data_IF_749195761923
#
_entry.id   IF_749195761923
#
_cell.length_a   1.000
_cell.length_b   1.000
_cell.length_c   1.000
_cell.angle_alpha   90.00
_cell.angle_beta   90.00
_cell.angle_gamma   90.00
#
_symmetry.space_group_name_H-M   'P 1'
#
loop_
_entity.id
_entity.type
_entity.pdbx_description
1 polymer ?
#
# COMPACT_ATOMS: atom_id res chain seq x y z
N UNK A 1 30.71 -46.48 9.06
CA UNK A 1 31.52 -45.19 9.10
C UNK A 1 30.25 -44.21 9.15
N UNK A 2 30.56 -43.07 10.10
CA UNK A 2 29.50 -42.86 11.28
C UNK A 2 28.52 -42.00 10.73
N UNK A 3 27.10 -42.09 11.19
CA UNK A 3 25.77 -41.67 10.75
C UNK A 3 25.84 -40.37 12.09
N UNK A 4 25.53 -39.23 11.73
CA UNK A 4 25.06 -38.05 12.55
C UNK A 4 23.74 -37.92 12.61
N UNK A 5 23.05 -38.02 13.75
CA UNK A 5 21.94 -38.04 14.09
C UNK A 5 21.92 -36.29 14.53
N UNK A 6 21.18 -35.46 14.00
CA UNK A 6 20.92 -34.24 14.63
C UNK A 6 19.78 -34.59 15.49
N UNK A 7 19.48 -33.92 17.08
CA UNK A 7 18.92 -33.88 17.87
C UNK A 7 17.94 -32.60 17.93
N UNK A 8 17.00 -32.38 18.95
CA UNK A 8 15.67 -31.98 18.70
C UNK A 8 16.44 -30.34 18.76
N UNK A 9 15.35 -29.25 18.49
CA UNK A 9 15.86 -27.85 18.13
C UNK A 9 15.79 -27.23 19.54
N UNK A 10 16.59 -27.16 20.46
CA UNK A 10 16.17 -26.13 21.87
C UNK A 10 15.83 -24.63 20.90
N UNK A 11 15.21 -23.78 21.81
CA UNK A 11 14.53 -22.94 21.45
C UNK A 11 15.01 -21.99 22.95
N UNK A 12 15.81 -22.41 23.44
CA UNK A 12 16.58 -21.29 24.53
C UNK A 12 18.02 -20.40 24.76
N UNK A 13 17.75 -19.53 23.59
CA UNK A 13 18.76 -18.59 23.64
C UNK A 13 18.82 -17.01 22.83
N UNK A 14 17.81 -16.81 23.20
CA UNK A 14 18.14 -14.85 23.21
C UNK A 14 16.65 -14.62 23.61
N UNK A 15 15.80 -14.59 24.51
CA UNK A 15 14.43 -14.54 24.59
C UNK A 15 14.84 -14.21 26.38
N UNK A 16 15.98 -13.70 27.05
CA UNK A 16 16.38 -14.36 28.74
C UNK A 16 17.08 -12.30 28.87
N UNK A 17 17.00 -11.79 28.02
CA UNK A 17 17.57 -10.16 28.55
C UNK A 17 16.30 -9.19 28.01
N UNK A 18 15.53 -9.95 27.31
CA UNK A 18 14.45 -8.63 27.26
C UNK A 18 12.96 -9.17 28.98
N UNK A 19 13.17 -10.37 29.38
CA UNK A 19 12.23 -10.81 30.51
C UNK A 19 12.49 -10.50 32.06
N UNK A 20 13.76 -9.46 32.10
CA UNK A 20 13.85 -8.70 33.04
C UNK A 20 13.68 -7.56 33.27
N UNK A 21 13.45 -6.57 31.75
CA UNK A 21 13.10 -5.14 32.20
C UNK A 21 11.66 -5.59 32.31
N UNK A 22 10.59 -6.31 31.61
CA UNK A 22 9.37 -6.19 31.62
C UNK A 22 9.02 -6.41 33.85
N UNK A 23 10.17 -7.22 34.44
CA UNK A 23 9.57 -7.20 35.70
C UNK A 23 10.14 -6.45 36.64
N UNK A 24 10.93 -4.89 36.03
CA UNK A 24 11.28 -3.75 36.44
C UNK A 24 10.36 -2.95 36.20
N UNK A 25 9.14 -2.53 35.57
CA UNK A 25 8.74 -1.33 35.05
C UNK A 25 7.14 -1.81 36.24
N UNK A 26 6.76 -2.69 36.56
CA UNK A 26 5.97 -3.45 37.19
C UNK A 26 5.47 -2.98 39.03
N UNK A 27 6.60 -2.29 39.52
CA UNK A 27 6.52 -1.87 40.84
C UNK A 27 6.77 -0.80 41.03
N UNK A 28 6.47 0.50 40.16
CA UNK A 28 6.25 1.67 41.08
C UNK A 28 5.07 2.51 40.67
N UNK A 29 3.58 2.31 41.19
CA UNK A 29 2.77 2.83 41.02
C UNK A 29 2.16 3.49 42.80
N UNK A 30 3.15 4.60 42.89
CA UNK A 30 2.37 5.40 43.83
C UNK A 30 2.64 6.94 43.89
N UNK A 31 1.83 7.54 43.92
CA UNK A 31 1.60 9.19 43.37
C UNK A 31 2.04 10.17 44.58
N UNK A 32 2.89 11.25 45.06
CA UNK A 32 2.44 12.11 45.72
C UNK A 32 3.68 12.90 45.11
N UNK A 33 3.09 14.55 44.27
CA UNK A 33 3.55 15.74 44.51
C UNK A 33 5.06 16.21 45.10
N UNK A 34 5.37 17.12 44.04
CA UNK A 34 6.28 18.42 44.18
C UNK A 34 7.14 19.08 43.25
N UNK A 35 6.95 19.69 42.72
CA UNK A 35 7.35 21.12 41.94
C UNK A 35 8.41 20.83 40.83
N UNK A 36 7.94 22.04 39.60
CA UNK A 36 9.11 22.83 38.80
C UNK A 36 9.53 22.19 37.36
N UNK A 37 9.49 22.89 36.35
CA UNK A 37 9.76 23.14 34.79
C UNK A 37 11.13 22.92 34.48
N UNK A 38 11.35 21.87 33.93
CA UNK A 38 12.46 21.56 33.17
C UNK A 38 12.14 21.04 31.59
N UNK A 39 11.82 21.56 30.42
CA UNK A 39 12.02 21.44 29.32
C UNK A 39 12.30 19.90 28.50
N UNK A 40 11.40 19.03 28.05
CA UNK A 40 11.32 18.31 26.88
C UNK A 40 10.38 18.51 25.94
N UNK A 41 11.08 19.80 24.89
CA UNK A 41 10.02 20.62 24.12
C UNK A 41 10.82 19.99 22.54
N UNK A 42 11.91 18.87 22.60
CA UNK A 42 13.08 18.37 21.62
C UNK A 42 13.29 17.68 21.28
N UNK A 43 12.10 16.74 20.86
CA UNK A 43 11.97 15.39 19.97
C UNK A 43 11.18 15.18 19.23
N UNK A 44 10.30 15.85 18.74
CA UNK A 44 9.48 15.62 18.24
C UNK A 44 9.43 16.90 16.49
N UNK A 45 10.25 17.44 16.75
CA UNK A 45 9.73 19.10 15.60
C UNK A 45 10.39 18.82 14.42
N UNK A 46 11.16 17.47 14.21
CA UNK A 46 11.78 17.55 12.93
C UNK A 46 11.20 15.87 12.02
N UNK A 47 9.95 15.75 12.01
CA UNK A 47 9.38 15.51 10.55
C UNK A 47 8.26 16.57 10.07
N UNK A 48 9.02 17.82 9.87
CA UNK A 48 8.31 18.34 8.34
C UNK A 48 8.22 17.55 7.85
N UNK A 49 7.65 16.45 6.92
CA UNK A 49 7.59 16.22 5.65
C UNK A 49 7.64 17.32 4.71
N UNK A 50 9.04 17.63 4.32
CA UNK A 50 9.19 18.32 3.34
C UNK A 50 8.86 17.41 1.97
N UNK A 51 7.84 17.36 0.93
CA UNK A 51 7.33 17.01 0.09
C UNK A 51 8.39 16.18 -0.63
N UNK A 52 8.97 15.22 -0.85
CA UNK A 52 10.19 14.59 -1.23
C UNK A 52 10.05 15.20 -2.96
N UNK A 53 11.18 15.98 -2.73
CA UNK A 53 11.92 15.78 -4.30
C UNK A 53 11.30 15.31 -5.51
N UNK A 54 11.45 14.52 -5.68
CA UNK A 54 10.64 13.48 -6.77
C UNK A 54 9.03 13.81 -6.42
N UNK A 55 8.14 13.79 -5.41
CA UNK A 55 6.86 14.06 -5.22
C UNK A 55 6.23 15.51 -5.85
N UNK A 56 7.09 16.47 -6.00
CA UNK A 56 7.09 17.83 -6.32
C UNK A 56 7.16 17.68 -7.92
N UNK A 57 8.04 16.91 -8.48
CA UNK A 57 8.74 16.69 -9.39
C UNK A 57 7.36 16.14 -10.65
N UNK A 58 6.85 14.73 -9.85
CA UNK A 58 5.70 14.33 -10.26
C UNK A 58 4.50 15.01 -10.24
N UNK A 59 4.09 15.45 -9.45
CA UNK A 59 2.85 16.06 -9.30
C UNK A 59 3.05 17.16 -10.96
N UNK A 60 4.29 18.33 -10.04
CA UNK A 60 3.87 19.21 -12.02
C UNK A 60 4.40 18.41 -12.69
N UNK A 61 4.94 17.83 -13.26
CA UNK A 61 4.78 16.41 -14.77
C UNK A 61 3.25 16.21 -15.12
N UNK A 62 2.71 15.55 -14.29
CA UNK A 62 1.62 15.08 -14.08
C UNK A 62 0.31 16.23 -14.63
N UNK A 63 0.45 17.57 -13.52
CA UNK A 63 -0.52 18.33 -13.77
C UNK A 63 -0.63 19.40 -14.94
N UNK A 64 0.78 19.16 -16.02
CA UNK A 64 1.04 19.54 -17.11
C UNK A 64 0.56 18.60 -18.47
N UNK A 65 0.70 17.39 -17.80
CA UNK A 65 -0.02 16.58 -18.77
C UNK A 65 -1.65 16.16 -18.69
N UNK A 66 -2.18 16.83 -17.67
CA UNK A 66 -3.56 16.76 -17.22
C UNK A 66 -4.05 18.04 -18.36
N UNK A 67 -3.32 19.42 -18.04
CA UNK A 67 -3.79 20.00 -18.83
C UNK A 67 -3.78 20.01 -20.71
N UNK A 68 -2.49 19.09 -21.05
CA UNK A 68 -2.33 18.71 -22.50
C UNK A 68 -3.39 17.73 -22.53
N UNK A 69 -4.34 16.97 -21.99
CA UNK A 69 -5.19 15.96 -22.33
C UNK A 69 -6.92 15.98 -21.95
N UNK A 70 -6.99 17.19 -21.21
CA UNK A 70 -8.24 17.20 -20.64
C UNK A 70 -9.06 18.62 -21.47
N UNK A 71 -8.19 19.69 -22.16
CA UNK A 71 -9.16 20.36 -22.46
C UNK A 71 -8.57 21.07 -24.03
N UNK A 72 -6.65 21.25 -24.47
CA UNK A 72 -6.65 21.45 -25.27
C UNK A 72 -6.25 20.61 -26.71
N UNK A 73 -6.58 20.32 -27.59
CA UNK A 73 -6.69 19.68 -29.13
C UNK A 73 -5.59 20.37 -29.11
N UNK A 74 -4.55 19.53 -29.23
CA UNK A 74 -2.79 20.12 -29.51
C UNK A 74 -3.12 19.92 -31.01
N UNK A 75 -2.40 20.91 -31.39
CA UNK A 75 -2.29 21.44 -33.01
C UNK A 75 -1.00 20.53 -33.27
N UNK A 76 -0.70 19.78 -34.04
CA UNK A 76 0.55 18.83 -35.06
C UNK A 76 0.39 19.26 -36.28
N UNK A 77 1.82 19.71 -36.52
CA UNK A 77 1.72 19.65 -38.27
C UNK A 77 2.54 18.58 -38.64
N UNK A 78 1.99 17.95 -39.44
CA UNK A 78 2.88 16.26 -39.79
C UNK A 78 2.77 16.35 -41.30
N UNK A 79 3.95 16.79 -42.02
CA UNK A 79 4.13 16.78 -43.50
C UNK A 79 3.56 18.02 -44.05
N UNK A 80 3.54 19.20 -43.55
CA UNK A 80 2.93 20.54 -43.59
C UNK A 80 1.03 20.57 -43.54
N UNK A 81 0.79 19.59 -43.41
CA UNK A 81 -0.77 19.38 -42.79
C UNK A 81 -0.63 19.56 -41.58
N UNK A 82 -2.03 20.51 -40.74
CA UNK A 82 -2.42 20.78 -39.46
C UNK A 82 -3.37 19.61 -39.06
N UNK A 83 -3.19 19.32 -38.24
CA UNK A 83 -3.60 18.27 -37.38
C UNK A 83 -3.96 18.58 -35.80
N UNK A 84 -5.82 18.46 -35.26
CA UNK A 84 -5.97 18.38 -34.08
C UNK A 84 -5.60 17.07 -33.66
N UNK A 85 -5.14 17.06 -32.36
CA UNK A 85 -4.25 15.72 -31.83
C UNK A 85 -5.54 16.24 -30.53
N UNK A 86 -6.92 14.80 -29.88
CA UNK A 86 -6.72 14.56 -28.73
C UNK A 86 -6.59 13.56 -27.98
N UNK A 87 -5.44 13.72 -26.95
CA UNK A 87 -4.92 12.67 -25.83
C UNK A 87 -6.23 12.59 -25.06
N UNK A 88 -6.14 11.03 -24.79
CA UNK A 88 -7.37 10.62 -23.34
C UNK A 88 -6.47 9.51 -22.53
N UNK A 89 -6.47 9.44 -21.00
CA UNK A 89 -5.56 8.56 -20.70
C UNK A 89 -6.42 7.24 -21.11
N UNK A 90 -6.10 5.84 -21.34
CA UNK A 90 -6.84 5.34 -21.58
C UNK A 90 -6.68 4.02 -20.08
N UNK A 91 -5.27 3.91 -19.95
CA UNK A 91 -4.89 2.60 -18.72
C UNK A 91 -3.51 3.50 -18.06
N UNK A 92 -3.35 3.28 -17.28
CA UNK A 92 -1.97 3.09 -16.01
C UNK A 92 -1.90 1.60 -15.75
N UNK A 93 -0.52 1.40 -15.68
CA UNK A 93 -0.13 0.26 -14.74
C UNK A 93 1.25 0.47 -14.09
N UNK A 94 0.95 -0.05 -12.69
CA UNK A 94 2.17 0.21 -11.88
C UNK A 94 2.58 -0.84 -10.91
N UNK A 95 3.72 -1.38 -10.55
CA UNK A 95 4.13 -2.23 -9.56
C UNK A 95 3.20 -1.61 -8.29
N UNK A 96 3.00 -2.96 -7.21
CA UNK A 96 2.12 -2.77 -6.12
C UNK A 96 2.00 -1.59 -5.27
N UNK A 97 3.25 -1.09 -4.92
CA UNK A 97 3.34 -0.39 -4.06
C UNK A 97 3.64 1.01 -4.70
N UNK A 98 3.91 1.71 -6.16
CA UNK A 98 3.44 2.25 -6.94
C UNK A 98 2.15 2.51 -7.29
N UNK A 99 1.06 1.70 -6.92
CA UNK A 99 -0.02 1.93 -7.62
C UNK A 99 -0.43 2.05 -6.34
N UNK A 100 -0.20 1.51 -5.07
CA UNK A 100 -1.05 2.20 -4.07
C UNK A 100 -0.91 3.21 -4.13
N UNK A 101 0.25 4.30 -4.08
CA UNK A 101 0.79 5.60 -4.31
C UNK A 101 -0.01 6.59 -5.41
N UNK A 102 0.10 6.19 -6.59
CA UNK A 102 -0.65 6.79 -7.34
C UNK A 102 -2.50 6.54 -7.49
N UNK A 103 -3.01 6.02 -7.02
CA UNK A 103 -4.03 5.55 -6.84
C UNK A 103 -4.75 5.95 -5.32
N UNK A 104 -3.89 6.94 -4.79
CA UNK A 104 -4.62 7.27 -3.14
C UNK A 104 -5.08 6.05 -1.87
N UNK A 105 -4.63 4.42 -2.63
CA UNK A 105 -4.82 3.58 -1.50
C UNK A 105 -3.71 3.29 -0.62
N UNK A 106 -4.46 2.94 0.60
CA UNK A 106 -3.72 2.19 1.38
C UNK A 106 -2.53 0.91 0.86
N UNK A 107 -1.19 0.58 1.25
CA UNK A 107 -0.36 -0.10 0.78
C UNK A 107 -1.48 -1.99 0.46
N UNK A 108 -0.53 -2.51 -0.64
CA UNK A 108 -1.04 -3.87 -0.82
C UNK A 108 -1.59 -4.91 0.62
N UNK A 109 -0.47 -4.50 1.53
CA UNK A 109 -0.86 -4.92 2.80
C UNK A 109 -1.18 -4.78 3.60
N UNK A 110 -2.54 -3.49 3.32
CA UNK A 110 -3.36 -3.21 4.11
C UNK A 110 -5.17 -3.88 4.16
N UNK A 111 -5.96 -3.38 5.56
CA UNK A 111 -7.03 -4.78 5.21
C UNK A 111 -7.85 -4.54 3.97
N UNK A 112 -8.25 -2.97 3.36
CA UNK A 112 -8.62 -3.22 2.22
C UNK A 112 -8.00 -2.64 0.85
N UNK A 113 -6.35 -3.43 0.83
CA UNK A 113 -5.45 -2.61 0.39
C UNK A 113 -5.88 -3.31 -1.64
N UNK A 114 -6.66 -4.18 -2.15
CA UNK A 114 -7.00 -4.62 -3.42
C UNK A 114 -7.60 -3.20 -4.04
N UNK A 115 -7.29 -2.87 -5.16
CA UNK A 115 -7.59 -1.90 -5.73
C UNK A 115 -9.36 -1.94 -6.17
N UNK A 116 -9.14 -3.93 -6.42
CA UNK A 116 -10.29 -4.43 -7.45
C UNK A 116 -11.57 -4.26 -6.64
N UNK A 117 -11.43 -4.90 -5.42
CA UNK A 117 -12.47 -5.31 -4.35
C UNK A 117 -12.25 -5.13 -2.90
N UNK A 118 -13.54 -5.10 -2.35
CA UNK A 118 -13.72 -4.66 -0.65
C UNK A 118 -13.65 -6.12 -0.22
N UNK A 119 -12.29 -7.07 -0.27
CA UNK A 119 -12.06 -8.53 0.34
C UNK A 119 -11.06 -7.62 1.30
N UNK A 120 -11.51 -8.20 3.40
CA UNK A 120 -10.46 -7.64 4.25
C UNK A 120 -9.87 -9.08 4.26
N UNK A 121 -8.20 -8.00 3.98
CA UNK A 121 -6.91 -8.84 4.42
C UNK A 121 -6.76 -9.28 6.01
N UNK A 122 -6.62 -10.18 6.34
CA UNK A 122 -6.04 -10.41 7.90
C UNK A 122 -4.67 -10.78 7.71
N UNK A 123 -4.25 -10.33 9.19
CA UNK A 123 -3.18 -11.12 9.68
C UNK A 123 -3.17 -12.01 10.03
N UNK A 124 -2.21 -12.78 9.57
CA UNK A 124 -2.11 -14.37 10.16
C UNK A 124 -0.65 -14.54 10.89
N UNK A 125 -0.47 -15.20 12.16
CA UNK A 125 0.52 -14.81 12.97
C UNK A 125 1.28 -13.75 12.86
N UNK A 126 2.17 -13.58 13.77
CA UNK A 126 2.92 -12.33 13.93
C UNK A 126 3.30 -11.36 12.69
N UNK A 127 3.80 -11.63 11.51
CA UNK A 127 4.38 -10.87 10.42
C UNK A 127 3.61 -11.23 9.76
N UNK A 128 2.28 -11.77 9.09
CA UNK A 128 1.83 -12.08 7.52
C UNK A 128 0.37 -11.60 7.21
N UNK A 129 0.26 -10.76 6.54
CA UNK A 129 -0.71 -10.16 5.83
C UNK A 129 -1.13 -11.27 4.89
N UNK A 130 -2.67 -11.60 4.85
CA UNK A 130 -2.77 -12.74 4.01
C UNK A 130 -4.51 -12.35 3.52
N UNK A 131 -4.99 -12.83 2.13
CA UNK A 131 -6.28 -12.51 1.90
C UNK A 131 -6.83 -14.00 1.59
N UNK A 132 -7.55 -14.31 2.66
CA UNK A 132 -7.73 -15.99 2.38
C UNK A 132 -8.72 -16.26 1.17
N UNK A 133 -8.41 -17.58 0.80
CA UNK A 133 -8.99 -18.17 -0.34
C UNK A 133 -10.43 -18.30 0.27
N UNK A 134 -11.19 -18.21 -0.37
CA UNK A 134 -12.47 -18.63 -0.24
C UNK A 134 -13.63 -19.06 -1.43
N UNK A 135 -14.05 -20.51 -1.20
CA UNK A 135 -14.30 -20.97 -2.04
C UNK A 135 -15.28 -20.66 -3.21
N UNK A 136 -16.28 -19.98 -2.14
CA UNK A 136 -17.61 -19.18 -2.14
C UNK A 136 -16.99 -17.52 -2.28
N UNK A 137 -16.60 -16.73 -2.87
CA UNK A 137 -16.55 -15.06 -2.48
C UNK A 137 -17.70 -14.36 -3.74
N UNK A 138 -18.73 -14.26 -2.53
CA UNK A 138 -19.36 -12.87 -3.14
C UNK A 138 -18.41 -11.49 -2.43
N UNK A 139 -17.54 -11.49 -2.60
CA UNK A 139 -16.74 -9.88 -1.92
C UNK A 139 -17.44 -8.67 -2.91
N UNK A 140 -17.22 -7.88 -2.51
CA UNK A 140 -18.06 -6.93 -3.69
C UNK A 140 -16.77 -6.38 -4.48
N UNK A 141 -16.87 -6.56 -5.32
CA UNK A 141 -16.24 -5.53 -6.39
C UNK A 141 -16.32 -3.70 -6.24
N UNK A 142 -15.45 -3.39 -6.23
CA UNK A 142 -15.46 -1.74 -6.43
C UNK A 142 -15.90 -0.88 -7.68
N UNK A 143 -16.65 0.29 -7.40
CA UNK A 143 -16.89 1.00 -8.48
C UNK A 143 -16.81 2.14 -8.92
N UNK A 144 -16.27 2.85 -9.71
CA UNK A 144 -15.68 4.18 -9.78
C UNK A 144 -16.04 5.04 -9.11
N UNK A 145 -17.78 5.47 -9.14
CA UNK A 145 -18.44 5.92 -8.34
C UNK A 145 -18.40 5.47 -6.49
N UNK A 146 -18.81 4.43 -6.25
CA UNK A 146 -18.57 4.50 -4.46
C UNK A 146 -17.17 5.30 -4.54
N UNK A 147 -16.05 4.49 -5.07
CA UNK A 147 -14.48 5.13 -4.66
C UNK A 147 -14.26 6.53 -4.77
N UNK A 148 -14.80 7.08 -5.83
CA UNK A 148 -14.52 8.40 -5.66
C UNK A 148 -15.71 9.16 -4.86
N UNK A 149 -16.59 8.98 -4.36
CA UNK A 149 -17.70 8.98 -3.24
C UNK A 149 -16.51 9.17 -1.92
N UNK A 150 -16.31 7.94 -1.91
CA UNK A 150 -15.17 7.17 -0.50
C UNK A 150 -14.32 8.49 -0.32
N UNK A 151 -13.62 8.70 -1.39
CA UNK A 151 -12.13 9.66 -1.92
C UNK A 151 -12.60 11.27 -0.93
N UNK A 152 -13.49 11.91 -1.54
CA UNK A 152 -14.21 12.66 -1.47
C UNK A 152 -14.67 13.35 -0.20
N UNK A 153 -15.09 11.67 1.20
CA UNK A 153 -15.27 12.10 2.34
C UNK A 153 -14.25 12.02 2.87
N UNK A 154 -13.17 11.34 2.59
CA UNK A 154 -12.07 11.17 3.37
C UNK A 154 -11.09 12.32 3.17
N UNK A 155 -10.93 13.34 2.03
CA UNK A 155 -10.53 14.42 1.38
C UNK A 155 -10.97 15.50 2.71
N UNK A 156 -12.96 15.46 2.51
CA UNK A 156 -13.32 16.28 3.71
C UNK A 156 -13.04 16.51 4.76
N UNK A 157 -13.07 15.51 5.40
CA UNK A 157 -13.05 15.32 6.83
C UNK A 157 -11.62 15.50 6.88
N UNK A 158 -10.69 15.38 6.78
CA UNK A 158 -9.46 15.77 5.97
C UNK A 158 -9.09 17.43 6.51
N UNK A 159 -9.59 17.70 5.50
CA UNK A 159 -9.66 19.74 5.17
C UNK A 159 -10.37 20.12 6.54
N UNK A 160 -11.38 19.34 6.97
CA UNK A 160 -12.09 20.27 8.11
C UNK A 160 -11.88 19.95 9.29
N UNK A 161 -10.39 19.82 9.52
CA UNK A 161 -9.25 20.02 10.39
C UNK A 161 -9.98 19.41 11.62
N UNK A 162 -10.62 17.93 11.59
CA UNK A 162 -11.26 16.79 12.46
C UNK A 162 -9.87 16.48 12.81
N UNK A 163 -9.03 15.99 11.78
CA UNK A 163 -7.91 14.80 12.19
C UNK A 163 -6.65 15.36 11.96
N UNK A 164 -5.41 15.17 12.15
CA UNK A 164 -4.19 15.48 12.48
C UNK A 164 -3.72 14.51 10.65
N UNK A 165 -4.68 13.57 10.42
CA UNK A 165 -3.46 12.22 9.43
C UNK A 165 -5.29 11.97 8.71
N UNK A 166 -5.17 11.52 7.32
CA UNK A 166 -6.00 11.13 7.07
C UNK A 166 -6.33 9.67 6.92
N UNK A 167 -7.50 9.74 7.50
CA UNK A 167 -7.93 8.04 8.35
C UNK A 167 -8.59 7.49 7.05
N UNK A 168 -7.78 6.25 6.45
CA UNK A 168 -8.36 5.75 5.31
C UNK A 168 -9.89 4.81 5.36
N UNK A 169 -10.73 5.09 4.62
CA UNK A 169 -11.66 4.27 4.62
C UNK A 169 -12.23 3.48 3.16
N UNK A 170 -12.31 2.44 3.78
CA UNK A 170 -12.33 1.16 2.65
C UNK A 170 -11.20 0.99 1.86
N UNK A 171 -9.82 1.37 2.45
CA UNK A 171 -8.80 1.44 1.93
C UNK A 171 -8.19 2.85 1.18
N UNK A 172 -9.19 3.65 0.88
CA UNK A 172 -8.72 4.93 0.22
C UNK A 172 -8.48 5.70 1.24
N UNK A 173 -7.67 6.76 1.30
CA UNK A 173 -7.12 7.89 1.83
C UNK A 173 -7.46 9.05 1.42
N UNK A 174 -7.40 9.33 0.27
CA UNK A 174 -7.73 10.53 -0.49
C UNK A 174 -8.18 10.40 -1.73
N UNK A 175 -7.85 11.72 -2.49
CA UNK A 175 -8.80 12.20 -3.83
C UNK A 175 -7.57 11.55 -4.79
N UNK A 176 -7.21 10.67 -5.70
CA UNK A 176 -5.89 10.55 -6.56
C UNK A 176 -5.93 11.33 -8.22
N UNK A 177 -4.80 11.84 -8.23
CA UNK A 177 -4.60 12.63 -9.39
C UNK A 177 -5.45 12.11 -10.70
N UNK A 178 -5.30 10.59 -10.38
CA UNK A 178 -6.02 10.00 -11.90
C UNK A 178 -7.71 10.18 -11.55
N UNK A 179 -8.18 10.44 -10.70
CA UNK A 179 -9.58 11.03 -10.76
C UNK A 179 -9.66 12.40 -11.38
N UNK A 180 -9.26 13.22 -11.61
CA UNK A 180 -8.90 14.46 -12.32
C UNK A 180 -9.46 13.99 -13.97
N UNK A 181 -9.03 12.96 -14.58
CA UNK A 181 -9.35 13.22 -15.59
C UNK A 181 -11.36 12.29 -15.65
N UNK A 182 -11.95 12.86 -16.52
CA UNK A 182 -12.92 12.68 -16.48
C UNK A 182 -13.46 11.09 -16.91
N UNK A 183 -12.55 10.85 -17.97
CA UNK A 183 -12.87 9.69 -19.05
C UNK A 183 -12.31 8.88 -18.52
N UNK A 184 -10.97 8.78 -17.59
CA UNK A 184 -10.71 7.73 -16.74
C UNK A 184 -11.61 6.70 -15.73
N UNK A 185 -11.30 5.79 -15.93
CA UNK A 185 -12.13 4.66 -14.88
C UNK A 185 -10.77 4.50 -13.61
N UNK A 186 -10.55 5.06 -12.82
CA UNK A 186 -9.55 4.46 -11.44
C UNK A 186 -9.50 3.18 -11.24
N UNK A 187 -10.71 2.65 -11.50
CA UNK A 187 -10.89 0.91 -11.02
C UNK A 187 -10.39 0.10 -12.21
N UNK A 188 -11.30 0.20 -13.20
CA UNK A 188 -10.78 -0.82 -14.93
C UNK A 188 -9.47 0.11 -15.59
N UNK A 189 -9.41 1.53 -15.45
CA UNK A 189 -8.11 1.96 -15.95
C UNK A 189 -7.06 1.84 -15.35
N UNK A 190 -6.67 1.49 -14.51
CA UNK A 190 -5.44 0.96 -13.47
C UNK A 190 -5.46 -0.63 -13.28
N UNK A 191 -4.37 -1.03 -14.61
CA UNK A 191 -4.27 -2.14 -14.51
C UNK A 191 -3.20 -3.26 -13.51
N UNK A 192 -3.30 -4.47 -13.41
CA UNK A 192 -2.31 -5.33 -12.74
C UNK A 192 -1.25 -5.37 -13.14
N UNK A 193 0.44 -4.98 -12.86
CA UNK A 193 1.39 -5.40 -13.23
C UNK A 193 2.07 -6.57 -13.28
N UNK A 194 1.33 -7.51 -14.34
CA UNK A 194 1.97 -8.50 -14.85
C UNK A 194 3.31 -9.16 -14.41
N UNK A 195 4.32 -8.19 -14.46
CA UNK A 195 5.66 -8.72 -14.42
C UNK A 195 6.07 -8.92 -12.72
N UNK A 196 6.00 -7.57 -12.07
CA UNK A 196 6.14 -7.95 -10.55
C UNK A 196 5.28 -8.31 -10.09
N UNK A 197 3.75 -8.69 -10.27
CA UNK A 197 2.71 -9.33 -9.67
C UNK A 197 2.68 -10.85 -9.66
N UNK A 198 2.71 -11.20 -11.21
CA UNK A 198 2.45 -12.33 -11.36
C UNK A 198 3.68 -13.19 -11.95
N UNK A 199 4.78 -13.04 -12.41
CA UNK A 199 6.06 -13.52 -12.95
C UNK A 199 6.70 -13.37 -11.77
N UNK A 200 7.15 -12.34 -10.67
CA UNK A 200 8.03 -12.49 -9.73
C UNK A 200 7.89 -12.76 -8.58
N UNK A 201 6.31 -12.77 -8.03
CA UNK A 201 5.54 -13.19 -7.43
C UNK A 201 5.13 -14.24 -7.09
N UNK A 202 4.02 -14.80 -7.93
CA UNK A 202 2.73 -15.97 -7.60
C UNK A 202 4.26 -16.99 -8.41
N UNK A 203 4.48 -16.57 -9.68
CA UNK A 203 4.75 -17.67 -10.29
C UNK A 203 6.03 -18.30 -9.87
N UNK A 204 7.13 -17.11 -9.24
CA UNK A 204 8.07 -17.76 -8.67
C UNK A 204 8.05 -18.87 -6.99
N UNK A 205 6.97 -18.02 -6.11
CA UNK A 205 6.26 -18.82 -4.87
C UNK A 205 5.54 -20.29 -5.88
N UNK A 206 4.74 -20.18 -6.61
CA UNK A 206 4.51 -22.02 -6.96
C UNK A 206 5.87 -22.74 -7.37
N UNK A 207 6.39 -22.20 -8.74
CA UNK A 207 7.94 -23.37 -8.85
C UNK A 207 8.72 -23.33 -7.66
N UNK A 208 8.61 -22.56 -6.83
CA UNK A 208 9.75 -22.51 -5.41
C UNK A 208 8.97 -23.96 -4.44
N UNK A 209 7.73 -23.58 -4.08
CA UNK A 209 6.81 -24.88 -3.86
C UNK A 209 6.97 -26.43 -4.15
N UNK A 210 6.71 -26.39 -5.56
CA UNK A 210 6.75 -27.35 -6.20
C UNK A 210 8.57 -28.32 -6.39
N UNK A 211 9.17 -27.00 -6.78
CA UNK A 211 10.76 -27.87 -7.30
C UNK A 211 11.40 -28.24 -5.37
N UNK A 212 10.77 -27.32 -4.12
CA UNK A 212 11.84 -27.30 -3.20
C UNK A 212 11.92 -28.92 -2.80
N UNK A 213 13.28 -29.36 -2.70
CA UNK A 213 13.38 -30.45 -1.88
C UNK A 213 12.62 -30.45 -0.60
N UNK A 214 12.20 -29.52 0.31
CA UNK A 214 11.52 -29.86 1.24
C UNK A 214 10.33 -30.30 1.35
N UNK A 215 9.43 -29.85 -0.17
CA UNK A 215 7.82 -30.76 0.10
C UNK A 215 7.70 -32.07 -1.10
N UNK A 216 8.90 -32.42 -1.19
CA UNK A 216 9.48 -33.81 -2.15
C UNK A 216 8.37 -34.48 -1.74
N UNK A 217 7.33 -34.84 -0.41
CA UNK A 217 6.70 -36.03 -0.17
C UNK A 217 4.72 -35.59 -0.54
N UNK A 218 5.28 -34.29 -0.45
CA UNK A 218 3.57 -33.48 -0.80
C UNK A 218 2.99 -34.49 -2.39
N UNK A 219 1.67 -34.34 -2.49
CA UNK A 219 1.17 -34.62 -3.70
C UNK A 219 1.01 -33.76 -4.77
N UNK A 220 1.63 -32.37 -4.50
CA UNK A 220 1.57 -31.77 -5.69
C UNK A 220 3.34 -31.11 -5.89
N UNK A 221 4.44 -32.09 -5.21
CA UNK A 221 5.93 -31.31 -5.36
C UNK A 221 6.11 -32.52 -6.71
N UNK A 222 7.08 -31.47 -7.37
CA UNK A 222 7.74 -32.46 -8.60
C UNK A 222 8.72 -33.61 -8.39
#
# INVERSE_FOLDING_TARGET
MASKKRGPYDGTSRTSKWRKQEKEEEHESNVDEIAGPETIDDLTDCIDEVPNEYDILVEEMLEEEKQKLDQKSIPMSIKEEQLTVKAVLLSSTADAPARCLMMDFVQFNGKYGCPCCLSPGETFAIFSHIYPYKSESNDKLRTKEETKATAHRVETEYLSGRRRDPVPEMGVKGISFLMSFPKFDLIKGTGIDYMHCVLLVVVKMILGLWIDLDHKNEQWSY
#
